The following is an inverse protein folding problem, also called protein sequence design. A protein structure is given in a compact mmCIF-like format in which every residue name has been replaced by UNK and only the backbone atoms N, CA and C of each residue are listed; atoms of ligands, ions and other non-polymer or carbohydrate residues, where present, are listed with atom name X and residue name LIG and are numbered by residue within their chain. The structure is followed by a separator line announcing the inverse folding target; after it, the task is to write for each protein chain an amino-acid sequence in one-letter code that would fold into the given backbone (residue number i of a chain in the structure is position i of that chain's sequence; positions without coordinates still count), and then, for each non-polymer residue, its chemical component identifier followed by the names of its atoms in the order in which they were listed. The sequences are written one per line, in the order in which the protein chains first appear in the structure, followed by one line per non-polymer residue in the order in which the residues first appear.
data_IF_074393534417
#
_entry.id   IF_074393534417
#
_cell.length_a   1.000
_cell.length_b   1.000
_cell.length_c   1.000
_cell.angle_alpha   90.00
_cell.angle_beta   90.00
_cell.angle_gamma   90.00
#
_symmetry.space_group_name_H-M   'P 1'
#
loop_
_entity.id
_entity.type
_entity.pdbx_description
1 polymer ?
#
# COMPACT_ATOMS: atom_id res chain seq x y z
N UNK A 1 8.22 17.56 8.60
CA UNK A 1 8.55 18.20 7.36
C UNK A 1 7.71 18.86 6.97
N UNK A 2 6.65 19.58 7.77
CA UNK A 2 5.85 21.25 7.78
C UNK A 2 4.55 21.32 6.78
N UNK A 3 4.11 21.97 6.76
CA UNK A 3 2.72 21.83 6.05
C UNK A 3 2.82 22.01 4.47
N UNK A 4 4.04 22.98 3.70
CA UNK A 4 4.54 22.57 2.29
C UNK A 4 4.64 20.94 1.87
N UNK A 5 5.26 20.42 2.84
CA UNK A 5 5.08 19.11 2.14
C UNK A 5 4.51 18.08 2.43
N UNK A 6 3.62 17.96 3.43
CA UNK A 6 2.16 17.47 3.50
C UNK A 6 1.48 17.78 2.18
N UNK A 7 1.38 19.10 1.90
CA UNK A 7 0.51 19.69 0.75
C UNK A 7 1.16 18.16 -0.70
N UNK A 8 2.34 18.70 -0.77
CA UNK A 8 2.98 18.11 -1.96
C UNK A 8 3.07 16.54 -1.97
N UNK A 9 3.02 15.81 -0.99
CA UNK A 9 3.31 14.17 -0.29
C UNK A 9 1.48 14.00 -0.52
N UNK A 10 0.00 15.02 0.09
CA UNK A 10 -0.87 14.57 0.11
C UNK A 10 -1.26 14.35 -1.91
N UNK A 11 -0.56 15.58 -2.49
CA UNK A 11 -1.01 15.37 -4.02
C UNK A 11 -0.97 14.09 -4.90
N UNK A 12 0.92 13.88 -4.45
CA UNK A 12 1.69 13.15 -5.36
C UNK A 12 1.12 11.74 -4.54
N UNK A 13 0.62 11.60 -3.82
CA UNK A 13 -0.32 10.05 -3.48
C UNK A 13 -1.73 10.07 -4.46
N UNK A 14 -2.47 11.23 -4.46
CA UNK A 14 -3.43 11.09 -4.80
C UNK A 14 -2.95 11.06 -7.12
N UNK A 15 -2.66 11.57 -7.46
CA UNK A 15 -1.82 11.24 -8.69
C UNK A 15 -1.24 10.16 -8.85
N UNK A 16 -0.63 9.62 -7.77
CA UNK A 16 -0.52 8.02 -7.95
C UNK A 16 -1.44 7.20 -7.78
N UNK A 17 -2.61 7.36 -7.47
CA UNK A 17 -3.51 6.30 -7.08
C UNK A 17 -4.77 6.75 -8.49
N UNK A 18 -4.26 7.43 -9.26
CA UNK A 18 -5.27 8.13 -10.72
C UNK A 18 -3.77 7.24 -11.55
N UNK A 19 -3.05 7.47 -11.67
CA UNK A 19 -1.80 6.29 -12.68
C UNK A 19 -2.03 5.19 -12.05
N UNK A 20 -2.34 4.58 -11.13
CA UNK A 20 -2.87 3.22 -11.15
C UNK A 20 -4.07 2.68 -11.67
N UNK A 21 -4.70 3.67 -11.31
CA UNK A 21 -6.26 2.94 -11.91
C UNK A 21 -6.03 3.40 -13.38
N UNK A 22 -5.47 4.34 -14.32
CA UNK A 22 -5.06 4.46 -15.53
C UNK A 22 -4.12 3.11 -16.39
N UNK A 23 -2.89 2.57 -15.62
CA UNK A 23 -2.38 1.37 -15.98
C UNK A 23 -3.15 0.20 -16.16
N UNK A 24 -3.97 0.15 -14.76
CA UNK A 24 -5.43 -0.81 -14.99
C UNK A 24 -6.26 -0.90 -15.80
N UNK A 25 -6.70 0.34 -16.27
CA UNK A 25 -7.66 0.43 -17.48
C UNK A 25 -6.99 0.02 -18.67
N UNK A 26 -5.41 0.50 -19.05
CA UNK A 26 -5.08 0.53 -20.16
C UNK A 26 -4.59 -0.72 -20.58
N UNK A 27 -3.71 -1.56 -19.91
CA UNK A 27 -3.72 -2.86 -19.51
C UNK A 27 -4.97 -4.03 -19.40
N UNK A 28 -5.66 -3.60 -19.40
CA UNK A 28 -6.84 -4.59 -19.04
C UNK A 28 -6.75 -5.26 -18.06
N UNK A 29 -6.30 -4.68 -17.15
CA UNK A 29 -5.61 -5.95 -15.84
C UNK A 29 -7.11 -6.49 -14.98
N UNK A 30 -7.45 -8.00 -14.83
CA UNK A 30 -8.52 -8.24 -13.92
C UNK A 30 -7.90 -8.90 -12.79
N UNK A 31 -7.67 -6.89 -11.80
CA UNK A 31 -6.90 -6.91 -10.09
C UNK A 31 -8.23 -6.84 -9.36
N UNK A 32 -9.57 -6.87 -9.26
CA UNK A 32 -10.36 -6.51 -8.65
C UNK A 32 -10.65 -5.21 -8.36
N UNK A 33 -9.84 -3.90 -8.88
CA UNK A 33 -9.59 -2.66 -8.59
C UNK A 33 -11.33 -1.60 -8.20
N UNK A 34 -11.32 -1.12 -7.26
CA UNK A 34 -12.54 -1.18 -6.78
C UNK A 34 -12.66 0.24 -5.89
N UNK A 35 -13.05 1.08 -6.34
CA UNK A 35 -12.96 2.42 -5.60
C UNK A 35 -13.88 2.37 -4.26
N UNK A 36 -13.25 2.79 -3.26
CA UNK A 36 -13.90 2.71 -1.58
C UNK A 36 -13.33 3.53 -0.73
N UNK A 37 -14.06 3.93 -0.23
CA UNK A 37 -13.91 5.07 1.04
C UNK A 37 -12.60 4.51 2.09
N UNK A 38 -11.67 5.24 2.48
CA UNK A 38 -10.74 4.66 3.24
C UNK A 38 -11.53 5.62 4.74
N UNK A 39 -11.61 4.87 5.54
CA UNK A 39 -12.06 5.26 7.16
C UNK A 39 -11.25 5.00 7.96
N UNK A 40 -10.26 5.92 8.80
CA UNK A 40 -9.56 5.86 10.08
C UNK A 40 -10.82 6.16 10.98
N UNK A 41 -10.31 5.69 12.43
CA UNK A 41 -12.15 5.14 13.51
C UNK A 41 -11.11 5.43 14.42
N UNK A 42 -11.70 5.85 15.87
CA UNK A 42 -11.92 5.55 17.03
C UNK A 42 -12.38 4.88 17.70
N UNK A 43 -12.00 3.79 18.57
CA UNK A 43 -13.45 3.42 20.00
C UNK A 43 -13.07 4.12 21.53
N UNK A 44 -11.78 4.57 21.27
CA UNK A 44 -11.83 5.03 22.82
C UNK A 44 -11.85 6.52 22.58
N UNK A 45 -11.93 7.50 23.79
CA UNK A 45 -11.89 9.28 23.82
C UNK A 45 -10.76 9.35 23.75
N UNK A 46 -9.39 8.77 23.55
CA UNK A 46 -8.46 8.94 23.29
C UNK A 46 -7.67 9.72 22.01
N UNK A 47 -8.43 7.87 20.97
CA UNK A 47 -8.89 8.12 19.55
C UNK A 47 -9.07 8.69 19.16
N UNK A 48 -10.23 9.54 19.58
CA UNK A 48 -10.95 10.46 18.86
C UNK A 48 -10.38 11.72 19.03
N UNK A 49 -9.61 12.10 20.23
CA UNK A 49 -8.97 13.47 20.08
C UNK A 49 -7.99 13.13 19.00
N UNK A 50 -6.88 11.70 18.52
CA UNK A 50 -6.00 11.89 17.53
C UNK A 50 -6.65 12.14 16.21
N UNK A 51 -8.00 11.35 16.09
CA UNK A 51 -9.00 11.51 14.69
C UNK A 51 -9.46 13.14 14.22
N UNK A 52 -9.41 13.78 15.38
CA UNK A 52 -9.73 14.96 15.38
C UNK A 52 -8.45 15.76 14.73
N UNK A 53 -7.15 15.65 15.57
CA UNK A 53 -5.90 15.99 15.06
C UNK A 53 -5.72 16.14 13.55
N UNK A 54 -5.40 14.69 12.83
CA UNK A 54 -5.66 14.25 11.74
C UNK A 54 -6.63 14.38 10.78
N UNK A 55 -7.78 14.75 11.28
CA UNK A 55 -8.68 15.53 10.14
C UNK A 55 -8.10 17.20 10.01
N UNK A 56 -7.77 17.76 10.99
CA UNK A 56 -6.96 18.87 11.10
C UNK A 56 -5.96 19.08 9.80
N UNK A 57 -4.61 18.43 10.68
CA UNK A 57 -3.65 18.04 9.45
C UNK A 57 -4.26 17.36 8.00
N UNK A 58 -4.88 17.02 7.88
CA UNK A 58 -5.46 16.27 6.44
C UNK A 58 -6.06 17.28 5.37
N UNK A 59 -7.41 18.14 5.93
CA UNK A 59 -7.49 19.29 5.12
C UNK A 59 -6.83 20.39 4.97
N UNK A 60 -5.61 20.95 6.08
CA UNK A 60 -4.48 22.07 5.55
C UNK A 60 -3.37 21.16 4.40
N UNK A 61 -3.08 20.11 4.49
CA UNK A 61 -2.86 19.53 3.33
C UNK A 61 -3.40 18.95 2.07
N UNK A 62 -5.05 19.77 2.03
CA UNK A 62 -5.66 19.91 1.01
C UNK A 62 -6.83 18.69 0.52
N UNK A 63 -6.27 17.89 1.35
CA UNK A 63 -7.82 16.50 1.53
C UNK A 63 -9.17 17.42 1.64
N UNK A 64 -9.71 16.74 0.97
CA UNK A 64 -11.48 16.67 1.14
C UNK A 64 -12.08 15.55 2.12
N UNK A 65 -11.59 15.65 3.01
CA UNK A 65 -11.62 14.60 4.51
C UNK A 65 -13.26 15.05 5.38
N UNK A 66 -14.19 13.99 5.41
CA UNK A 66 -15.45 14.13 6.54
C UNK A 66 -15.30 13.38 8.00
N UNK A 67 -16.06 14.54 8.65
CA UNK A 67 -15.88 13.84 9.90
C UNK A 67 -17.15 13.34 10.26
N UNK A 68 -16.94 12.40 11.10
CA UNK A 68 -18.23 11.53 11.75
C UNK A 68 -17.78 11.07 13.46
N UNK A 69 -18.49 10.54 13.56
CA UNK A 69 -18.86 9.58 14.77
C UNK A 69 -19.35 8.18 14.71
N UNK A 70 -20.51 7.46 14.47
CA UNK A 70 -20.91 6.26 13.73
C UNK A 70 -20.32 5.64 12.47
N UNK A 71 -19.57 4.45 12.37
CA UNK A 71 -19.72 3.67 11.07
C UNK A 71 -20.53 2.46 11.62
N UNK A 72 -21.05 2.30 10.06
CA UNK A 72 -21.36 0.84 10.02
C UNK A 72 -21.17 -0.37 10.20
N UNK A 73 -20.48 -0.25 11.32
CA UNK A 73 -20.08 -1.59 12.20
C UNK A 73 -20.55 -2.18 13.02
N UNK A 74 -19.73 -3.48 13.64
CA UNK A 74 -20.38 -4.31 14.65
C UNK A 74 -20.39 -4.05 15.87
N UNK A 75 -19.59 -2.66 16.05
CA UNK A 75 -19.02 -2.04 17.24
C UNK A 75 -19.32 -0.66 17.37
N UNK A 76 -19.41 -0.02 18.75
CA UNK A 76 -19.83 1.79 18.62
C UNK A 76 -18.00 1.96 18.35
N UNK A 77 -18.04 2.99 17.63
CA UNK A 77 -16.89 4.42 17.22
C UNK A 77 -17.21 5.36 18.08
N UNK A 78 -16.32 6.11 18.62
CA UNK A 78 -16.39 7.24 19.03
C UNK A 78 -15.95 8.44 18.03
N UNK A 79 -15.17 8.58 16.89
CA UNK A 79 -14.79 9.25 16.23
C UNK A 79 -14.21 8.23 14.82
N UNK A 80 -14.42 8.79 13.88
CA UNK A 80 -14.38 8.88 12.14
C UNK A 80 -13.71 9.68 11.32
N UNK A 81 -13.16 9.36 10.25
CA UNK A 81 -12.57 10.48 9.64
C UNK A 81 -12.04 9.26 8.46
N UNK A 82 -13.09 9.86 6.88
CA UNK A 82 -13.39 9.12 5.98
C UNK A 82 -13.00 10.26 5.11
N UNK A 83 -12.15 9.52 3.88
CA UNK A 83 -11.60 9.89 2.68
C UNK A 83 -12.15 9.09 1.28
N UNK A 84 -12.59 9.47 0.71
CA UNK A 84 -13.60 9.25 -0.03
C UNK A 84 -12.73 8.71 -1.47
N UNK A 85 -13.11 8.26 -2.87
CA UNK A 85 -12.24 7.89 -4.28
C UNK A 85 -10.89 7.30 -3.86
N UNK A 86 -11.03 6.63 -2.46
CA UNK A 86 -9.50 5.99 -2.51
C UNK A 86 -9.78 4.65 -3.54
N UNK A 87 -8.79 3.41 -3.31
CA UNK A 87 -9.15 1.99 -3.69
C UNK A 87 -8.89 1.20 -3.43
N UNK A 88 -8.65 -0.04 -3.51
CA UNK A 88 -8.49 -1.15 -2.73
C UNK A 88 -8.24 -2.35 -4.46
N UNK A 89 -7.31 -3.44 -4.71
CA UNK A 89 -7.08 -4.52 -5.24
C UNK A 89 -6.12 -5.47 -5.19
N UNK A 90 -6.08 -6.28 -5.79
CA UNK A 90 -5.42 -7.54 -5.73
C UNK A 90 -4.24 -7.17 -6.58
N UNK A 91 -3.04 -6.91 -5.84
CA UNK A 91 -1.77 -6.90 -6.16
C UNK A 91 -0.85 -8.11 -6.95
N UNK A 92 -1.48 -9.16 -6.66
CA UNK A 92 -0.53 -9.78 -7.65
C UNK A 92 -1.04 -9.72 -9.02
N UNK A 93 -2.02 -9.73 -9.26
CA UNK A 93 -2.29 -9.86 -11.05
C UNK A 93 -2.19 -8.30 -11.98
N UNK A 94 -1.86 -7.66 -10.60
CA UNK A 94 -1.35 -5.68 -11.09
C UNK A 94 -0.05 -6.27 -11.72
N UNK A 95 0.78 -6.68 -10.41
CA UNK A 95 2.45 -6.67 -10.95
C UNK A 95 2.63 -7.74 -11.70
N UNK A 96 1.86 -8.94 -11.93
CA UNK A 96 1.93 -9.78 -13.25
C UNK A 96 1.59 -9.22 -14.62
N UNK A 97 1.02 -8.48 -14.94
CA UNK A 97 0.27 -7.78 -15.76
C UNK A 97 1.41 -6.80 -16.38
N UNK A 98 2.18 -5.55 -15.27
CA UNK A 98 3.35 -5.07 -15.08
C UNK A 98 4.33 -5.62 -15.79
N UNK A 99 4.94 -7.11 -15.34
CA UNK A 99 5.89 -7.25 -15.59
C UNK A 99 5.50 -8.35 -17.03
N UNK A 100 4.70 -8.60 -17.46
CA UNK A 100 4.27 -9.17 -19.05
C UNK A 100 4.30 -8.19 -20.26
N UNK A 101 3.99 -6.65 -19.80
CA UNK A 101 4.26 -5.38 -20.56
C UNK A 101 5.49 -5.12 -20.67
N UNK A 102 6.12 -5.07 -19.61
CA UNK A 102 7.98 -4.83 -19.61
C UNK A 102 8.44 -6.05 -20.72
N UNK A 103 8.38 -7.47 -20.36
CA UNK A 103 8.56 -8.35 -21.36
C UNK A 103 8.20 -8.62 -22.29
N UNK A 104 7.11 -7.61 -23.41
CA UNK A 104 6.72 -7.76 -24.34
C UNK A 104 7.83 -6.74 -25.31
N UNK A 105 8.53 -5.71 -24.51
CA UNK A 105 9.36 -5.11 -25.36
C UNK A 105 10.86 -5.79 -26.10
N UNK A 106 10.98 -5.54 -27.09
CA UNK A 106 12.44 -6.24 -27.56
C UNK A 106 13.01 -6.32 -26.70
N UNK A 107 13.86 -5.47 -26.35
CA UNK A 107 14.98 -4.64 -25.35
C UNK A 107 14.69 -4.93 -24.19
N UNK A 108 13.71 -5.61 -23.20
CA UNK A 108 13.31 -5.78 -21.86
C UNK A 108 13.22 -6.92 -21.94
N UNK A 109 13.64 -7.80 -20.50
CA UNK A 109 13.16 -8.95 -20.09
C UNK A 109 13.19 -8.84 -18.72
N UNK A 110 12.32 -9.76 -18.31
CA UNK A 110 12.17 -10.13 -16.65
C UNK A 110 12.77 -11.38 -16.30
N UNK A 111 13.69 -11.33 -15.49
CA UNK A 111 14.34 -12.76 -15.05
C UNK A 111 13.58 -12.98 -13.68
N UNK A 112 13.26 -13.89 -13.05
CA UNK A 112 12.55 -14.36 -12.29
C UNK A 112 13.39 -15.46 -11.42
N UNK A 113 13.37 -16.05 -10.25
CA UNK A 113 14.61 -16.48 -9.84
C UNK A 113 15.69 -16.39 -9.78
N UNK A 114 16.23 -15.51 -10.14
CA UNK A 114 17.50 -14.78 -10.23
C UNK A 114 18.05 -13.78 -9.56
N UNK A 115 18.36 -14.57 -8.41
CA UNK A 115 18.99 -14.01 -6.84
C UNK A 115 19.88 -13.09 -7.28
N UNK A 116 19.72 -11.82 -7.06
CA UNK A 116 20.94 -11.45 -7.46
C UNK A 116 22.02 -11.29 -5.57
N UNK A 117 23.70 -11.47 -5.88
CA UNK A 117 24.34 -11.57 -5.05
C UNK A 117 25.38 -10.64 -4.74
N UNK A 118 25.52 -9.99 -5.49
CA UNK A 118 26.02 -8.57 -5.33
C UNK A 118 26.15 -7.47 -6.31
N UNK A 119 26.37 -6.56 -6.26
CA UNK A 119 25.98 -5.68 -7.25
C UNK A 119 28.10 -4.68 -6.98
N UNK A 120 28.48 -4.18 -8.34
CA UNK A 120 29.84 -3.63 -7.86
C UNK A 120 30.09 -3.00 -9.53
N UNK A 121 31.20 -2.08 -9.44
CA UNK A 121 31.78 -1.29 -10.59
C UNK A 121 31.11 0.04 -10.12
N UNK A 122 31.96 0.84 -10.75
CA UNK A 122 31.89 2.34 -10.58
C UNK A 122 31.30 2.93 -11.99
N UNK A 123 30.87 2.04 -13.37
CA UNK A 123 30.48 2.17 -14.70
C UNK A 123 31.37 1.19 -15.49
N UNK A 124 30.40 0.42 -16.28
CA UNK A 124 29.58 0.30 -15.80
C UNK A 124 29.21 -0.96 -14.89
N UNK A 125 28.02 -1.09 -14.48
CA UNK A 125 27.96 -1.64 -13.04
C UNK A 125 27.55 -3.18 -13.87
N UNK A 126 28.50 -4.22 -12.30
CA UNK A 126 28.24 -5.40 -12.43
C UNK A 126 27.30 -5.87 -11.48
N UNK A 127 26.13 -6.72 -11.89
CA UNK A 127 24.87 -7.26 -11.19
C UNK A 127 25.60 -8.46 -11.37
N UNK A 128 25.55 -9.39 -10.12
CA UNK A 128 26.12 -10.75 -10.36
C UNK A 128 25.19 -12.04 -9.52
N UNK A 129 24.65 -12.80 -10.19
CA UNK A 129 23.93 -13.89 -9.90
C UNK A 129 24.72 -15.28 -9.50
N UNK A 130 23.78 -15.94 -9.42
CA UNK A 130 24.64 -17.39 -9.22
C UNK A 130 25.14 -18.11 -11.06
N UNK A 131 24.21 -17.34 -11.61
CA UNK A 131 24.40 -18.33 -13.59
C UNK A 131 25.25 -16.71 -13.91
N UNK A 132 25.27 -16.19 -13.63
CA UNK A 132 25.91 -15.13 -14.28
C UNK A 132 26.03 -13.44 -13.99
N UNK A 133 26.53 -13.00 -14.75
CA UNK A 133 26.55 -11.25 -14.47
C UNK A 133 26.41 -10.45 -15.54
N UNK A 134 25.17 -9.48 -15.50
CA UNK A 134 24.98 -8.43 -15.91
C UNK A 134 25.39 -7.26 -15.79
N UNK A 135 26.07 -6.56 -17.46
CA UNK A 135 26.52 -5.18 -17.12
C UNK A 135 25.54 -4.30 -17.25
N UNK A 136 25.10 -3.17 -16.68
CA UNK A 136 24.33 -1.64 -16.74
C UNK A 136 25.22 -0.29 -16.70
N UNK A 137 24.58 0.25 -17.16
CA UNK A 137 24.68 1.70 -17.05
C UNK A 137 24.38 2.27 -15.78
N UNK A 138 22.83 1.83 -15.55
CA UNK A 138 22.18 2.32 -14.44
C UNK A 138 21.64 0.95 -13.59
N UNK A 139 21.83 1.27 -12.44
CA UNK A 139 21.13 0.04 -11.55
C UNK A 139 20.35 0.65 -10.51
N UNK A 140 18.61 0.12 -10.56
CA UNK A 140 17.78 0.99 -9.37
C UNK A 140 17.72 -0.82 -8.48
N UNK A 141 17.75 -0.26 -7.39
CA UNK A 141 17.56 -1.18 -6.09
C UNK A 141 16.16 -1.08 -5.47
N UNK A 142 15.33 -1.79 -5.92
CA UNK A 142 13.95 -2.00 -5.18
C UNK A 142 13.81 -3.11 -4.73
N UNK A 143 14.81 -3.43 -3.43
CA UNK A 143 14.42 -4.58 -2.67
C UNK A 143 14.14 -4.54 -1.36
N UNK A 144 13.06 -3.50 -1.26
CA UNK A 144 12.42 -3.17 0.41
C UNK A 144 13.70 -2.55 1.49
N UNK A 145 14.31 -3.31 1.35
CA UNK A 145 15.66 -3.69 2.26
C UNK A 145 16.73 -3.76 1.01
N UNK A 146 17.62 -2.40 1.21
CA UNK A 146 18.64 -2.90 0.17
C UNK A 146 19.63 -4.09 0.22
N UNK A 147 19.97 -4.55 -0.76
CA UNK A 147 20.73 -5.84 -0.84
C UNK A 147 22.24 -5.20 -0.43
N UNK A 148 22.79 -4.13 -0.79
CA UNK A 148 23.90 -3.45 -1.28
C UNK A 148 23.77 -2.49 0.45
N UNK A 149 24.71 -3.14 1.43
CA UNK A 149 25.34 -2.36 3.09
C UNK A 149 25.87 -1.14 2.22
N UNK A 150 25.74 -0.26 1.77
CA UNK A 150 25.88 1.05 1.28
C UNK A 150 25.10 2.25 2.40
N UNK A 151 25.95 2.42 4.05
CA UNK A 151 25.06 3.37 4.54
C UNK A 151 24.38 2.60 5.74
N UNK A 152 24.92 1.41 6.07
CA UNK A 152 24.48 0.79 7.47
C UNK A 152 22.33 0.83 7.26
N UNK A 153 22.14 0.49 5.90
CA UNK A 153 20.65 0.96 6.42
C UNK A 153 20.28 -0.72 6.91
N UNK A 154 20.85 -2.07 7.40
CA UNK A 154 20.33 -2.89 8.38
C UNK A 154 20.17 -2.41 9.89
N UNK A 155 21.54 -1.48 10.12
CA UNK A 155 21.33 -0.79 11.53
C UNK A 155 20.10 0.12 11.72
N UNK A 156 19.60 0.62 10.75
CA UNK A 156 18.75 1.98 10.81
C UNK A 156 17.37 1.40 10.38
N UNK A 157 16.97 0.52 9.77
CA UNK A 157 15.97 0.08 9.39
C UNK A 157 15.43 -1.34 10.46
N UNK A 158 14.57 -1.42 11.49
CA UNK A 158 13.24 -2.31 11.42
C UNK A 158 12.76 -2.90 10.39
N UNK A 159 12.37 -4.26 10.63
CA UNK A 159 11.34 -5.10 10.07
C UNK A 159 10.99 -5.11 10.38
N UNK A 160 9.25 -4.99 10.47
CA UNK A 160 8.05 -5.66 10.59
C UNK A 160 7.23 -6.09 9.95
N UNK A 161 6.54 -7.40 10.60
CA UNK A 161 5.62 -7.75 9.74
C UNK A 161 4.36 -7.79 10.43
N UNK A 162 3.21 -7.46 9.76
CA UNK A 162 1.79 -7.56 9.80
C UNK A 162 1.18 -8.99 9.61
N UNK A 163 0.11 -9.10 10.34
CA UNK A 163 -0.96 -10.54 9.87
C UNK A 163 -2.26 -9.60 9.56
N UNK A 164 -2.60 -10.79 8.44
CA UNK A 164 -4.18 -10.82 8.10
C UNK A 164 -4.85 -12.03 7.88
N UNK A 165 -6.35 -12.14 8.13
CA UNK A 165 -6.89 -13.29 8.56
C UNK A 165 -7.70 -13.07 7.68
N UNK A 166 -8.69 -13.96 6.39
CA UNK A 166 -9.66 -13.55 5.70
C UNK A 166 -10.63 -14.43 6.23
N UNK A 167 -11.45 -14.21 6.85
CA UNK A 167 -13.31 -14.68 7.32
C UNK A 167 -14.37 -14.82 6.44
N UNK A 168 -14.76 -15.92 5.99
CA UNK A 168 -16.44 -15.84 5.48
C UNK A 168 -16.98 -15.55 6.97
N UNK A 169 -17.89 -14.45 6.75
CA UNK A 169 -18.91 -14.66 7.97
C UNK A 169 -19.74 -14.31 7.40
N UNK A 170 -21.22 -14.45 8.22
CA UNK A 170 -22.52 -14.10 7.95
C UNK A 170 -23.18 -12.79 7.53
N UNK A 171 -23.69 -12.53 6.71
CA UNK A 171 -24.22 -10.99 7.13
C UNK A 171 -23.86 -10.09 5.95
N UNK A 172 -24.59 -8.78 5.88
CA UNK A 172 -23.77 -7.71 4.93
C UNK A 172 -22.18 -7.49 5.93
N UNK A 173 -21.42 -7.50 4.57
CA UNK A 173 -20.14 -6.94 5.03
C UNK A 173 -19.85 -5.58 4.96
N UNK A 174 -18.84 -4.40 5.84
CA UNK A 174 -18.47 -3.24 5.50
C UNK A 174 -18.06 -3.11 4.13
N UNK A 175 -18.57 -1.61 3.52
CA UNK A 175 -17.86 -1.50 2.10
C UNK A 175 -17.08 -0.51 2.49
N UNK A 176 -16.24 0.20 3.17
CA UNK A 176 -14.96 0.52 3.19
C UNK A 176 -13.60 0.08 3.34
N UNK A 177 -12.81 1.08 3.52
CA UNK A 177 -11.64 -0.01 3.90
C UNK A 177 -11.36 0.80 5.13
N UNK A 178 -10.96 0.63 6.78
CA UNK A 178 -11.56 0.56 7.60
C UNK A 178 -9.71 0.53 8.49
N UNK A 179 -9.53 1.69 8.89
CA UNK A 179 -7.91 1.14 10.29
C UNK A 179 -8.62 2.23 11.70
N UNK A 180 -8.02 1.79 12.76
CA UNK A 180 -8.24 1.73 14.23
C UNK A 180 -7.20 2.77 13.94
N UNK A 181 -7.13 3.67 14.65
CA UNK A 181 -6.13 4.88 15.07
C UNK A 181 -5.94 4.07 16.81
N UNK A 182 -6.89 3.30 17.34
CA UNK A 182 -7.00 3.15 18.84
C UNK A 182 -5.02 1.82 18.57
N UNK A 183 -4.38 1.54 20.11
CA UNK A 183 -3.65 0.28 20.09
C UNK A 183 -4.49 -0.52 20.57
N UNK A 184 -4.05 -1.73 20.04
CA UNK A 184 -3.63 -2.53 18.83
C UNK A 184 -4.22 -2.06 17.44
N UNK A 185 -3.46 -1.38 16.72
CA UNK A 185 -4.35 -1.06 15.72
C UNK A 185 -4.49 -2.44 14.62
N UNK A 186 -6.02 -1.84 13.91
CA UNK A 186 -6.49 -2.90 13.43
C UNK A 186 -7.06 -2.74 11.84
N UNK A 187 -6.89 -3.39 10.72
CA UNK A 187 -7.52 -2.71 9.30
C UNK A 187 -8.38 -3.70 9.33
N UNK A 188 -9.72 -3.22 8.31
CA UNK A 188 -10.90 -4.25 8.42
C UNK A 188 -11.13 -3.78 6.72
N UNK A 189 -11.45 -4.68 6.06
CA UNK A 189 -11.90 -5.07 3.94
C UNK A 189 -12.05 -5.58 4.08
N UNK A 190 -13.27 -5.43 2.89
CA UNK A 190 -13.95 -6.98 2.24
C UNK A 190 -13.20 -7.00 0.98
N UNK A 191 -13.02 -8.11 0.61
CA UNK A 191 -12.26 -8.49 -0.54
C UNK A 191 -13.18 -9.78 -1.16
N UNK A 192 -12.66 -10.17 -3.00
CA UNK A 192 -13.70 -11.35 -3.17
C UNK A 192 -12.41 -12.11 -3.20
N UNK A 193 -12.51 -13.41 -2.89
CA UNK A 193 -12.05 -15.04 -2.93
C UNK A 193 -12.66 -15.87 -3.72
N UNK A 194 -12.66 -16.44 -4.71
CA UNK A 194 -13.23 -17.75 -5.05
C UNK A 194 -14.77 -17.66 -5.57
N UNK A 195 -14.89 -16.09 -6.03
CA UNK A 195 -16.44 -15.60 -5.93
C UNK A 195 -16.90 -15.08 -4.52
N UNK A 196 -16.42 -15.10 -3.40
CA UNK A 196 -17.23 -14.98 -2.79
C UNK A 196 -16.76 -13.56 -2.08
N UNK A 197 -17.46 -12.69 -1.02
CA UNK A 197 -16.69 -11.63 -0.38
C UNK A 197 -16.63 -12.74 0.65
N UNK A 198 -15.20 -12.04 1.65
CA UNK A 198 -14.40 -12.51 2.35
C UNK A 198 -14.30 -10.99 3.42
N UNK A 199 -14.31 -10.92 4.78
CA UNK A 199 -14.30 -9.91 5.57
C UNK A 199 -11.96 -10.12 5.80
N UNK A 200 -11.34 -9.18 4.95
CA UNK A 200 -10.04 -9.46 5.70
C UNK A 200 -9.89 -8.38 6.97
N UNK A 201 -9.12 -9.29 8.05
CA UNK A 201 -8.38 -8.28 9.33
C UNK A 201 -7.43 -8.12 9.46
N UNK A 202 -6.57 -7.31 9.20
CA UNK A 202 -5.06 -7.14 9.53
C UNK A 202 -4.60 -6.81 11.12
N UNK A 203 -3.85 -6.56 10.92
CA UNK A 203 -3.31 -6.07 12.38
C UNK A 203 -1.75 -6.84 13.27
N UNK A 204 -1.30 -6.59 14.84
CA UNK A 204 -0.05 -7.19 15.15
C UNK A 204 1.02 -7.39 14.58
N UNK A 205 1.12 -6.23 14.01
CA UNK A 205 2.64 -6.20 13.89
C UNK A 205 3.42 -6.48 14.64
N UNK A 206 5.04 -6.79 14.72
CA UNK A 206 5.90 -6.68 15.83
C UNK A 206 7.20 -6.07 15.18
#
# INVERSE_FOLDING_TARGET
HGPKAARVYARDQVEALEWISEQVSSLGVVCQWDRRTAVSYATTPSGAEAVYEEASAARAAGLDVELGRQLDLPFPTTASLSLDGQAQFDAVPYIEALATEVDSYPDCSVHEWSRVVGIGGRGPHRVRTPDGTIHADHVVVATLLPITDRGLFFARAKPSMSYAVALDVEGSLPQGMYLSVDEPTRSLRTARHDGREVLLVGGEGS
#
